data_IF_394090795244
#
_entry.id   IF_394090795244
#
_cell.length_a   1.000
_cell.length_b   1.000
_cell.length_c   1.000
_cell.angle_alpha   90.00
_cell.angle_beta   90.00
_cell.angle_gamma   90.00
#
_symmetry.space_group_name_H-M   'P 1'
#
loop_
_entity.id
_entity.type
_entity.pdbx_description
1 polymer ?
#
# COMPACT_ATOMS: atom_id res chain seq x y z
N UNK A 1 -0.07 30.34 1.68
CA UNK A 1 0.25 29.67 2.50
C UNK A 1 -0.56 28.78 3.28
N UNK A 2 -1.30 27.92 2.57
CA UNK A 2 -2.47 27.20 3.56
C UNK A 2 -1.88 26.35 4.53
N UNK A 3 -2.65 26.51 5.96
CA UNK A 3 -2.25 26.38 7.20
C UNK A 3 -2.33 24.95 7.68
N UNK A 4 -1.78 23.59 8.34
CA UNK A 4 -2.02 22.25 8.72
C UNK A 4 -3.58 22.39 8.86
N UNK A 5 -4.06 23.42 10.03
CA UNK A 5 -5.32 23.15 10.24
C UNK A 5 -6.20 23.28 9.45
N UNK A 6 -6.18 24.51 8.40
CA UNK A 6 -6.89 23.80 7.32
C UNK A 6 -6.78 22.80 6.42
N UNK A 7 -5.91 21.78 6.53
CA UNK A 7 -5.67 20.70 6.24
C UNK A 7 -6.36 19.48 6.94
N UNK A 8 -6.02 19.63 8.73
CA UNK A 8 -6.54 19.05 9.33
C UNK A 8 -8.42 19.38 9.39
N UNK A 9 -9.13 20.44 8.92
CA UNK A 9 -10.23 20.17 9.03
C UNK A 9 -11.07 19.91 7.78
N UNK A 10 -9.97 19.80 6.50
CA UNK A 10 -10.43 19.02 5.20
C UNK A 10 -10.56 17.74 5.76
N UNK A 11 -9.38 16.85 6.40
CA UNK A 11 -9.21 15.52 6.35
C UNK A 11 -10.56 14.85 7.49
N UNK A 12 -10.57 15.88 8.03
CA UNK A 12 -11.20 15.26 9.66
C UNK A 12 -13.05 15.72 8.88
N UNK A 13 -13.29 16.34 7.98
CA UNK A 13 -14.80 16.62 7.13
C UNK A 13 -14.63 15.51 6.23
N UNK A 14 -13.95 15.03 5.27
CA UNK A 14 -13.83 13.76 4.42
C UNK A 14 -14.07 12.52 5.48
N UNK A 15 -12.95 12.35 6.62
CA UNK A 15 -13.46 10.90 7.54
C UNK A 15 -14.88 11.13 7.87
N UNK A 16 -15.28 12.05 8.47
CA UNK A 16 -16.83 12.37 8.92
C UNK A 16 -18.14 12.05 7.77
N UNK A 17 -17.45 12.25 6.27
CA UNK A 17 -18.65 12.26 5.54
C UNK A 17 -18.36 10.86 4.96
N UNK A 18 -17.68 9.87 5.63
CA UNK A 18 -17.51 8.38 4.88
C UNK A 18 -18.97 7.68 5.35
N UNK A 19 -19.19 6.66 4.74
CA UNK A 19 -20.46 5.73 5.12
C UNK A 19 -20.59 4.95 6.28
N UNK A 20 -19.55 4.71 6.90
CA UNK A 20 -19.30 4.02 7.86
C UNK A 20 -18.93 5.07 9.20
N UNK A 21 -19.31 6.21 8.97
CA UNK A 21 -19.36 7.73 9.94
C UNK A 21 -20.40 8.15 10.03
N UNK A 22 -20.91 9.36 9.10
CA UNK A 22 -22.27 9.97 9.29
C UNK A 22 -23.12 9.49 7.95
N UNK A 23 -22.00 9.38 6.78
CA UNK A 23 -22.36 8.76 5.53
C UNK A 23 -22.55 10.29 4.74
N UNK A 24 -22.70 12.05 5.32
CA UNK A 24 -22.53 13.01 5.00
C UNK A 24 -21.85 13.73 5.39
N UNK A 25 -21.46 15.05 4.87
CA UNK A 25 -21.13 16.27 5.65
C UNK A 25 -21.23 16.25 6.22
N UNK A 26 -20.76 16.60 8.18
CA UNK A 26 -21.34 17.27 9.09
C UNK A 26 -22.04 18.54 8.50
N UNK A 27 -23.07 18.76 9.80
CA UNK A 27 -23.85 19.74 9.44
C UNK A 27 -23.49 21.51 9.78
N UNK A 28 -21.60 21.32 11.27
CA UNK A 28 -20.62 21.82 11.43
C UNK A 28 -20.06 21.30 11.67
N UNK A 29 -18.31 21.83 11.86
CA UNK A 29 -16.95 21.15 11.99
C UNK A 29 -16.23 22.91 12.42
N UNK A 30 -15.59 22.40 13.45
CA UNK A 30 -15.53 23.72 14.19
C UNK A 30 -14.00 22.90 14.82
N UNK A 31 -12.79 23.37 14.60
CA UNK A 31 -11.53 23.29 15.45
C UNK A 31 -11.80 23.53 17.08
N UNK A 32 -11.58 23.00 18.09
CA UNK A 32 -12.17 23.11 19.52
C UNK A 32 -10.88 23.32 20.53
N UNK A 33 -9.81 23.07 20.49
CA UNK A 33 -8.37 23.06 20.78
C UNK A 33 -7.39 22.24 19.90
N UNK A 34 -5.84 22.58 20.23
CA UNK A 34 -5.00 21.36 20.03
C UNK A 34 -3.76 21.04 21.36
N UNK A 35 -3.40 19.79 21.30
CA UNK A 35 -2.35 18.98 21.93
C UNK A 35 -1.34 18.26 21.70
N UNK A 36 0.09 18.13 22.06
CA UNK A 36 1.07 17.58 21.66
C UNK A 36 1.20 16.18 22.17
N UNK A 37 1.36 14.74 21.65
CA UNK A 37 1.29 13.55 22.52
C UNK A 37 2.01 12.72 21.31
N UNK A 38 3.10 11.94 22.12
CA UNK A 38 4.61 11.16 21.76
C UNK A 38 5.09 12.33 20.71
N UNK A 39 5.39 13.71 20.86
CA UNK A 39 6.18 13.86 19.63
C UNK A 39 4.97 14.46 18.26
N UNK A 40 4.31 14.04 18.64
CA UNK A 40 3.34 14.42 17.43
C UNK A 40 2.76 15.35 17.51
N UNK A 41 1.51 16.76 16.94
CA UNK A 41 0.80 18.02 16.93
C UNK A 41 -0.93 16.77 16.54
N UNK A 42 -1.61 17.60 17.16
CA UNK A 42 -2.84 17.32 17.17
C UNK A 42 -4.58 18.05 17.76
N UNK A 43 -5.14 18.26 16.88
CA UNK A 43 -5.89 18.70 17.03
C UNK A 43 -7.61 18.33 16.86
N UNK A 44 -8.26 19.26 17.97
CA UNK A 44 -9.12 18.37 19.08
C UNK A 44 -10.67 19.40 18.00
N UNK A 45 -11.03 18.79 17.22
CA UNK A 45 -12.66 18.89 16.42
C UNK A 45 -13.97 18.81 17.40
N UNK A 46 -14.42 19.39 17.24
CA UNK A 46 -16.34 19.37 17.36
C UNK A 46 -16.75 19.38 16.28
N UNK A 47 -17.72 18.50 16.20
CA UNK A 47 -18.86 18.52 15.11
C UNK A 47 -20.34 18.48 15.20
N UNK A 48 -21.50 18.70 14.50
CA UNK A 48 -22.73 18.29 14.46
C UNK A 48 -23.14 17.31 13.87
N UNK A 49 -23.84 16.32 13.65
CA UNK A 49 -24.42 15.37 13.09
C UNK A 49 -25.63 16.03 11.93
N UNK A 50 -26.21 16.99 12.38
CA UNK A 50 -27.55 17.97 12.22
C UNK A 50 -27.87 18.91 12.84
N UNK A 51 -28.46 20.12 11.86
CA UNK A 51 -28.08 21.40 12.91
C UNK A 51 -28.81 21.54 14.19
N UNK A 52 -29.64 20.91 14.30
CA UNK A 52 -30.44 20.76 15.99
C UNK A 52 -29.99 19.94 16.78
N UNK A 53 -28.58 19.28 16.15
CA UNK A 53 -27.90 17.81 16.90
C UNK A 53 -26.93 18.56 18.15
N UNK A 54 -26.45 17.63 18.95
CA UNK A 54 -25.72 18.34 19.88
C UNK A 54 -23.96 18.19 19.37
N UNK A 55 -23.45 18.99 19.56
CA UNK A 55 -21.90 19.04 19.43
C UNK A 55 -21.12 17.37 19.58
N UNK A 56 -20.46 16.83 19.40
CA UNK A 56 -19.32 15.86 19.57
C UNK A 56 -18.37 15.86 19.48
N UNK A 57 -17.12 15.36 19.97
CA UNK A 57 -16.21 15.23 20.15
C UNK A 57 -15.06 14.54 18.80
N UNK A 58 -14.64 14.70 17.92
CA UNK A 58 -13.17 14.26 16.98
C UNK A 58 -11.65 14.41 17.40
N UNK A 59 -10.84 13.89 17.21
CA UNK A 59 -9.55 13.39 17.43
C UNK A 59 -9.05 14.18 15.74
N UNK A 60 -8.01 14.72 15.04
CA UNK A 60 -7.10 14.34 13.55
C UNK A 60 -5.55 14.56 14.00
N UNK A 61 -4.92 13.77 13.97
CA UNK A 61 -3.82 14.38 13.84
C UNK A 61 -2.80 13.15 14.23
N UNK A 62 -1.43 13.66 14.66
CA UNK A 62 0.02 12.80 14.38
C UNK A 62 0.80 13.73 13.08
N UNK A 63 0.50 14.92 13.09
CA UNK A 63 1.54 15.45 12.62
C UNK A 63 3.10 15.91 13.61
N UNK A 64 3.73 15.80 12.13
CA UNK A 64 5.44 16.23 12.50
C UNK A 64 5.81 17.94 12.40
N UNK A 65 5.92 18.74 13.45
CA UNK A 65 6.35 19.74 13.49
C UNK A 65 4.83 20.30 12.44
N UNK A 66 5.63 21.33 11.62
CA UNK A 66 4.45 22.44 10.71
C UNK A 66 4.09 21.23 9.26
N UNK A 67 4.64 19.95 9.38
CA UNK A 67 4.05 19.01 8.28
C UNK A 67 2.73 18.82 7.96
N UNK A 68 2.15 18.84 7.05
CA UNK A 68 0.78 18.19 6.48
C UNK A 68 0.19 16.62 6.48
N UNK A 69 1.54 16.02 6.68
CA UNK A 69 1.34 14.44 6.74
C UNK A 69 1.15 14.13 8.40
N UNK A 70 0.56 13.21 8.55
CA UNK A 70 -0.34 12.88 9.66
C UNK A 70 -0.17 11.15 9.76
N UNK A 71 -0.03 10.53 10.87
CA UNK A 71 0.04 8.84 11.27
C UNK A 71 -1.57 8.56 11.40
N UNK A 72 -2.40 9.27 10.62
CA UNK A 72 -3.41 8.32 10.32
C UNK A 72 -4.63 8.26 11.86
N UNK A 73 -4.08 9.04 12.44
CA UNK A 73 -4.98 9.25 14.36
C UNK A 73 -5.86 10.72 13.92
N UNK A 74 -7.01 9.66 12.91
CA UNK A 74 -8.74 10.48 12.69
C UNK A 74 -10.06 9.68 13.21
N UNK A 75 -10.54 10.09 14.14
CA UNK A 75 -11.15 9.41 15.05
C UNK A 75 -12.46 9.84 16.06
N UNK A 76 -13.75 9.62 16.00
CA UNK A 76 -14.59 9.87 17.01
C UNK A 76 -15.41 9.08 17.73
N UNK A 77 -15.50 8.88 18.79
CA UNK A 77 -16.52 7.74 19.59
C UNK A 77 -18.02 8.60 19.46
N UNK A 78 -18.31 9.38 18.49
CA UNK A 78 -19.71 10.07 18.55
C UNK A 78 -19.91 10.76 19.90
N UNK A 79 -19.24 10.78 21.17
CA UNK A 79 -19.54 11.08 22.24
C UNK A 79 -19.87 12.94 21.96
N UNK A 80 -20.93 13.25 23.27
CA UNK A 80 -20.87 14.56 23.66
C UNK A 80 -19.33 15.54 23.73
N UNK A 81 -19.42 16.51 23.25
CA UNK A 81 -18.59 17.81 23.28
C UNK A 81 -18.60 18.21 24.15
N UNK A 82 -17.65 18.19 25.38
CA UNK A 82 -17.95 19.03 26.38
C UNK A 82 -16.29 19.58 26.70
N UNK A 83 -16.02 21.19 26.36
CA UNK A 83 -14.53 21.69 26.58
C UNK A 83 -14.07 21.37 27.86
N UNK A 84 -14.58 20.63 29.15
CA UNK A 84 -13.66 20.45 30.01
C UNK A 84 -13.35 19.12 30.20
N UNK A 85 -13.27 18.29 29.05
CA UNK A 85 -12.89 17.16 29.34
C UNK A 85 -12.56 16.42 27.84
N UNK A 86 -12.63 17.61 26.71
CA UNK A 86 -12.13 17.48 25.30
C UNK A 86 -10.95 16.97 25.02
N UNK A 87 -10.32 17.59 25.96
CA UNK A 87 -8.28 17.03 25.65
C UNK A 87 -8.45 15.60 26.14
N UNK A 88 -8.66 15.64 27.61
CA UNK A 88 -8.16 14.26 27.92
C UNK A 88 -9.11 13.16 27.14
N UNK A 89 -10.41 13.17 26.50
CA UNK A 89 -11.17 12.43 25.82
C UNK A 89 -10.09 11.98 24.25
N UNK A 90 -9.72 13.22 23.72
CA UNK A 90 -9.09 12.72 22.57
C UNK A 90 -7.60 12.35 22.86
N UNK A 91 -6.92 12.62 24.28
CA UNK A 91 -5.88 11.73 24.18
C UNK A 91 -6.05 10.34 24.72
N UNK A 92 -7.45 10.00 25.23
CA UNK A 92 -7.85 8.55 25.41
C UNK A 92 -8.09 7.68 23.99
N UNK A 93 -8.57 8.58 23.08
CA UNK A 93 -8.90 8.07 21.75
C UNK A 93 -8.04 7.66 21.09
N UNK A 94 -6.82 8.34 20.79
CA UNK A 94 -5.63 8.59 20.28
C UNK A 94 -4.94 7.30 21.26
N UNK A 95 -4.51 7.18 22.07
CA UNK A 95 -4.00 6.11 23.04
C UNK A 95 -4.63 4.66 22.96
N UNK A 96 -5.99 4.96 22.85
CA UNK A 96 -6.57 3.43 21.93
C UNK A 96 -6.65 3.39 21.10
N UNK A 97 -6.22 4.50 19.43
CA UNK A 97 -6.09 3.83 18.55
C UNK A 97 -4.40 2.93 18.58
N UNK A 98 -3.36 3.82 18.97
CA UNK A 98 -2.00 3.14 19.18
C UNK A 98 -1.90 2.32 19.97
N UNK A 99 -2.41 1.52 20.90
CA UNK A 99 -2.50 0.45 21.83
C UNK A 99 -3.28 -0.43 20.49
N UNK A 100 -4.21 -0.28 20.02
CA UNK A 100 -4.98 -1.20 18.90
C UNK A 100 -3.92 -1.93 18.07
N UNK A 101 -3.10 -0.51 17.73
CA UNK A 101 -1.80 -0.50 16.75
C UNK A 101 -0.97 -1.69 17.42
N UNK A 102 -0.46 -1.48 18.54
CA UNK A 102 0.76 -1.77 19.10
C UNK A 102 -0.51 -3.49 19.56
N UNK A 103 -1.22 -3.52 20.24
CA UNK A 103 -1.41 -4.57 20.30
C UNK A 103 -1.57 -5.34 18.94
N UNK A 104 -1.97 -4.88 17.95
CA UNK A 104 -1.95 -5.66 16.63
C UNK A 104 -0.82 -5.95 16.26
N UNK A 105 0.39 -4.88 16.13
CA UNK A 105 1.58 -5.27 15.66
C UNK A 105 2.04 -6.50 17.07
N UNK A 106 1.95 -5.93 17.87
CA UNK A 106 2.15 -7.60 19.29
C UNK A 106 1.85 -8.98 18.90
N UNK A 107 0.74 -9.11 18.77
CA UNK A 107 -0.22 -10.86 18.26
C UNK A 107 0.46 -10.59 16.92
N UNK A 108 1.09 -9.84 15.88
CA UNK A 108 1.47 -10.09 15.11
C UNK A 108 2.90 -10.81 15.41
N UNK A 109 3.72 -10.03 16.27
CA UNK A 109 5.05 -10.87 16.80
C UNK A 109 4.75 -11.99 17.78
N UNK A 110 3.88 -11.65 19.07
CA UNK A 110 3.66 -12.75 19.84
C UNK A 110 2.95 -14.18 19.22
N UNK A 111 2.54 -14.16 18.21
CA UNK A 111 2.14 -15.48 17.27
C UNK A 111 3.18 -16.05 16.50
N UNK A 112 3.73 -14.92 16.53
CA UNK A 112 5.32 -15.52 15.29
C UNK A 112 6.72 -15.27 15.78
N UNK A 113 7.04 -16.63 17.13
CA UNK A 113 8.33 -17.06 17.72
C UNK A 113 9.00 -17.48 16.34
N UNK A 114 8.54 -17.62 14.65
CA UNK A 114 9.15 -17.99 13.53
C UNK A 114 9.45 -17.22 12.64
N UNK A 115 8.81 -15.80 12.49
CA UNK A 115 9.05 -14.70 11.23
C UNK A 115 9.19 -13.35 12.08
N UNK A 116 10.60 -13.30 11.99
CA UNK A 116 11.30 -11.78 11.52
C UNK A 116 11.10 -12.35 9.94
N UNK A 117 9.24 -11.39 9.10
CA UNK A 117 9.32 -10.78 8.16
C UNK A 117 9.78 -12.28 6.90
N UNK A 118 9.51 -13.37 6.91
CA UNK A 118 9.71 -14.65 6.09
C UNK A 118 9.41 -13.84 4.77
N UNK A 119 9.91 -13.31 3.91
CA UNK A 119 8.92 -12.43 2.73
C UNK A 119 8.34 -13.85 2.13
N UNK A 120 8.01 -13.57 1.04
CA UNK A 120 7.29 -14.75 -0.34
C UNK A 120 5.98 -14.19 -0.01
N UNK A 121 4.97 -13.76 0.39
CA UNK A 121 3.23 -13.12 0.27
C UNK A 121 3.28 -12.14 -0.97
N UNK A 122 2.28 -12.58 -1.86
CA UNK A 122 2.37 -11.23 -2.72
C UNK A 122 0.69 -11.18 -2.92
N UNK A 123 0.31 -10.13 -3.31
CA UNK A 123 -0.66 -9.90 -3.39
C UNK A 123 -1.55 -8.26 -4.41
N UNK A 124 -2.02 -8.50 -5.50
CA UNK A 124 -2.41 -7.36 -6.10
C UNK A 124 -4.19 -7.50 -6.17
N UNK A 125 -4.67 -6.44 -6.70
CA UNK A 125 -5.88 -5.78 -7.08
C UNK A 125 -5.74 -5.70 -8.66
N UNK A 126 -7.08 -6.95 -9.17
CA UNK A 126 -6.67 -6.57 -10.69
C UNK A 126 -8.43 -5.95 -11.06
N UNK A 127 -8.27 -4.76 -11.60
CA UNK A 127 -9.35 -3.70 -11.54
C UNK A 127 -10.53 -3.93 -12.78
N UNK A 128 -11.54 -4.35 -12.19
CA UNK A 128 -13.14 -4.76 -13.43
C UNK A 128 -13.68 -3.85 -13.53
N UNK A 129 -14.37 -3.55 -14.78
CA UNK A 129 -15.20 -2.63 -15.49
C UNK A 129 -16.54 -3.09 -15.19
N UNK A 130 -16.62 -4.76 -15.31
CA UNK A 130 -17.89 -5.14 -14.34
C UNK A 130 -17.53 -6.61 -13.56
N UNK A 131 -18.17 -6.89 -12.54
CA UNK A 131 -18.23 -7.74 -11.63
C UNK A 131 -17.95 -9.09 -11.99
N UNK A 132 -17.55 -9.29 -13.57
CA UNK A 132 -17.41 -10.62 -14.13
C UNK A 132 -15.89 -11.52 -14.21
N UNK A 133 -16.03 -12.78 -14.15
CA UNK A 133 -14.92 -13.17 -14.05
C UNK A 133 -14.80 -15.04 -14.98
N UNK A 134 -14.24 -14.89 -15.95
CA UNK A 134 -14.73 -16.41 -16.44
C UNK A 134 -12.96 -16.85 -16.18
N UNK A 135 -13.88 -17.80 -15.09
CA UNK A 135 -12.73 -19.25 -14.69
C UNK A 135 -12.45 -19.62 -15.71
N UNK A 136 -12.95 -20.01 -16.94
CA UNK A 136 -12.45 -21.38 -17.76
C UNK A 136 -11.58 -20.73 -18.69
N UNK A 137 -11.58 -19.39 -19.45
CA UNK A 137 -10.71 -18.41 -19.76
C UNK A 137 -9.93 -18.19 -19.25
N UNK A 138 -9.78 -17.82 -17.70
CA UNK A 138 -8.32 -17.47 -17.16
C UNK A 138 -7.53 -19.02 -16.85
N UNK A 139 -8.58 -20.16 -16.60
CA UNK A 139 -7.45 -21.89 -16.44
C UNK A 139 -6.81 -22.09 -18.21
N UNK A 140 -7.38 -21.67 -19.36
CA UNK A 140 -6.98 -21.91 -20.51
C UNK A 140 -5.73 -20.89 -21.03
N UNK A 141 -5.61 -19.46 -20.39
CA UNK A 141 -4.90 -18.78 -20.33
C UNK A 141 -3.75 -18.80 -19.65
N UNK A 142 -3.77 -18.78 -18.33
CA UNK A 142 -2.95 -19.67 -17.48
C UNK A 142 -1.67 -20.86 -17.66
N UNK A 143 -2.70 -22.31 -18.41
CA UNK A 143 -2.27 -23.00 -19.28
C UNK A 143 -1.20 -22.79 -20.25
N UNK A 144 -2.14 -21.81 -21.17
CA UNK A 144 -1.34 -21.32 -22.50
C UNK A 144 -0.22 -20.48 -22.33
N UNK A 145 -0.07 -19.77 -21.53
CA UNK A 145 0.81 -18.55 -21.44
C UNK A 145 1.98 -19.62 -20.65
N UNK A 146 1.41 -20.14 -19.36
CA UNK A 146 2.50 -20.25 -17.90
C UNK A 146 2.86 -21.99 -18.09
N UNK A 147 2.03 -22.79 -18.99
CA UNK A 147 2.26 -24.02 -18.46
C UNK A 147 1.63 -24.43 -17.33
N UNK A 148 1.04 -23.74 -16.44
CA UNK A 148 0.38 -24.07 -15.33
C UNK A 148 -0.92 -24.66 -15.45
N UNK A 149 -1.46 -25.58 -14.33
CA UNK A 149 -2.82 -26.05 -14.27
C UNK A 149 -3.28 -25.81 -13.13
N UNK A 150 -4.54 -25.37 -13.45
CA UNK A 150 -5.60 -24.98 -12.46
C UNK A 150 -6.54 -25.74 -12.47
N UNK A 151 -6.86 -26.99 -11.73
CA UNK A 151 -7.56 -27.88 -11.75
C UNK A 151 -8.83 -27.70 -11.26
N UNK A 152 -10.27 -28.10 -12.21
CA UNK A 152 -11.40 -28.06 -12.14
C UNK A 152 -11.48 -28.00 -10.06
N UNK A 153 -11.73 -28.71 -9.50
CA UNK A 153 -11.99 -29.08 -7.95
C UNK A 153 -11.16 -27.75 -7.31
N UNK A 154 -10.25 -27.09 -7.62
CA UNK A 154 -9.80 -26.13 -7.36
C UNK A 154 -10.93 -24.91 -6.58
N UNK A 155 -11.91 -24.84 -6.68
CA UNK A 155 -13.19 -24.35 -5.89
C UNK A 155 -12.96 -24.70 -4.81
N UNK A 156 -12.54 -24.15 -3.86
CA UNK A 156 -13.07 -24.52 -2.19
C UNK A 156 -14.35 -25.14 -2.31
N UNK A 157 -14.44 -26.27 -1.45
CA UNK A 157 -15.91 -26.44 -1.31
C UNK A 157 -16.54 -26.09 -0.11
N UNK A 158 -16.16 -24.88 0.81
CA UNK A 158 -16.49 -24.31 1.64
C UNK A 158 -17.00 -23.17 1.31
N UNK A 159 -16.80 -21.98 0.23
CA UNK A 159 -16.84 -21.25 0.02
C UNK A 159 -18.07 -21.11 -1.58
N UNK A 160 -19.76 -20.85 -0.84
CA UNK A 160 -20.43 -19.99 -1.25
C UNK A 160 -20.33 -18.19 0.15
N UNK A 161 -19.54 -18.25 0.45
CA UNK A 161 -19.49 -17.62 1.55
C UNK A 161 -18.43 -16.68 1.55
N UNK A 162 -17.38 -16.92 0.99
CA UNK A 162 -16.02 -15.80 1.38
C UNK A 162 -15.26 -14.92 -0.12
N UNK A 163 -16.31 -15.22 -1.08
CA UNK A 163 -15.52 -14.57 -2.70
C UNK A 163 -14.53 -15.04 -2.97
N UNK A 164 -14.09 -15.89 -2.84
CA UNK A 164 -12.54 -16.86 -2.97
C UNK A 164 -13.51 -17.36 -4.63
N UNK A 165 -12.77 -16.99 -5.54
CA UNK A 165 -13.26 -17.73 -7.17
C UNK A 165 -12.52 -18.86 -7.47
N UNK A 166 -11.01 -19.12 -6.77
CA UNK A 166 -9.82 -20.10 -6.96
C UNK A 166 -8.88 -20.42 -6.09
N UNK A 167 -8.67 -21.51 -5.86
CA UNK A 167 -7.59 -21.80 -4.88
C UNK A 167 -6.97 -22.74 -5.22
N UNK A 168 -5.42 -22.87 -5.53
CA UNK A 168 -4.95 -24.76 -6.21
C UNK A 168 -3.21 -23.69 -5.73
N UNK A 169 -2.96 -25.23 -5.80
CA UNK A 169 -0.66 -25.42 -5.56
C UNK A 169 -0.29 -25.34 -7.05
N UNK A 170 0.61 -24.77 -6.87
CA UNK A 170 1.88 -25.10 -7.86
C UNK A 170 2.95 -25.27 -7.07
N UNK A 171 3.76 -25.96 -7.28
CA UNK A 171 5.05 -26.22 -6.89
C UNK A 171 4.99 -26.20 -4.84
N UNK A 172 4.06 -26.04 -4.43
CA UNK A 172 4.13 -26.23 -2.89
C UNK A 172 3.42 -24.72 -2.41
N UNK A 173 3.28 -23.59 -3.37
CA UNK A 173 2.94 -22.35 -3.55
C UNK A 173 1.44 -22.47 -3.26
N UNK A 174 0.76 -21.73 -2.60
CA UNK A 174 -0.42 -21.39 -2.95
C UNK A 174 -1.45 -20.44 -3.24
N UNK A 175 -2.09 -20.33 -4.66
CA UNK A 175 -2.32 -19.10 -5.50
C UNK A 175 -3.89 -18.92 -5.59
N UNK A 176 -4.39 -17.80 -5.12
CA UNK A 176 -5.70 -17.75 -4.84
C UNK A 176 -6.13 -16.62 -5.95
N UNK A 177 -7.18 -16.50 -6.19
CA UNK A 177 -8.14 -15.95 -7.29
C UNK A 177 -9.39 -15.54 -6.52
N UNK A 178 -9.71 -13.84 -6.18
CA UNK A 178 -11.41 -13.97 -5.73
C UNK A 178 -11.50 -12.49 -6.31
N UNK A 179 -12.96 -13.15 -6.75
CA UNK A 179 -13.88 -11.96 -7.57
C UNK A 179 -14.70 -10.80 -6.22
N UNK A 180 -14.48 -10.21 -5.80
CA UNK A 180 -14.99 -8.99 -5.17
C UNK A 180 -16.01 -7.90 -5.87
N UNK A 181 -17.40 -7.92 -5.89
CA UNK A 181 -18.38 -7.39 -6.62
C UNK A 181 -17.97 -5.51 -6.06
N UNK A 182 -17.27 -5.16 -5.67
CA UNK A 182 -16.95 -3.82 -5.58
C UNK A 182 -15.32 -3.17 -5.78
N UNK A 183 -15.19 -1.91 -5.40
CA UNK A 183 -14.07 -1.12 -6.14
C UNK A 183 -13.36 -1.52 -4.64
N UNK A 184 -11.84 -1.38 -5.28
CA UNK A 184 -10.96 -1.50 -4.31
C UNK A 184 -11.11 -0.71 -2.90
N UNK A 185 -11.49 -0.81 -2.10
CA UNK A 185 -11.55 0.11 -0.33
C UNK A 185 -10.93 1.22 -0.75
N UNK A 186 -11.53 1.89 0.23
CA UNK A 186 -10.65 3.45 0.55
C UNK A 186 -10.53 4.29 -0.55
N UNK A 187 -11.04 4.41 -1.70
CA UNK A 187 -10.21 5.06 -2.45
C UNK A 187 -8.44 4.73 -2.88
N UNK A 188 -8.11 4.11 -2.06
CA UNK A 188 -6.29 3.93 -2.26
C UNK A 188 -5.94 3.66 -3.61
N UNK A 189 -6.67 2.98 -4.57
CA UNK A 189 -6.34 2.44 -6.17
C UNK A 189 -6.27 3.44 -7.28
N UNK A 190 -7.21 4.53 -6.52
CA UNK A 190 -7.28 6.13 -7.25
C UNK A 190 -6.10 7.30 -6.69
N UNK A 191 -6.18 6.89 -5.38
CA UNK A 191 -5.06 7.67 -5.11
C UNK A 191 -3.93 7.41 -5.59
N UNK A 192 -3.02 6.24 -5.40
CA UNK A 192 -2.32 5.48 -5.15
C UNK A 192 -1.66 5.30 -6.91
N UNK A 193 -2.93 5.14 -8.10
CA UNK A 193 -2.40 5.65 -9.23
C UNK A 193 -1.69 6.94 -9.82
N UNK A 194 -2.01 7.57 -9.04
CA UNK A 194 -0.74 9.17 -9.03
C UNK A 194 0.32 9.03 -9.05
N UNK A 195 0.72 7.92 -8.18
CA UNK A 195 2.39 7.76 -8.45
C UNK A 195 3.29 7.34 -9.46
N UNK A 196 2.11 6.85 -10.59
CA UNK A 196 2.60 6.30 -11.43
C UNK A 196 3.32 7.65 -12.65
N UNK A 197 4.30 8.01 -12.67
CA UNK A 197 4.62 8.93 -13.62
C UNK A 197 5.31 8.41 -14.90
N UNK A 198 4.90 7.32 -15.40
CA UNK A 198 4.91 7.07 -16.55
C UNK A 198 3.67 7.17 -17.19
N UNK A 199 2.42 6.82 -17.08
CA UNK A 199 1.03 6.52 -17.55
C UNK A 199 0.01 7.14 -16.27
N UNK A 200 0.27 8.23 -15.61
CA UNK A 200 0.04 8.72 -14.47
C UNK A 200 -2.33 9.12 -14.69
N UNK A 201 -2.11 9.60 -15.96
CA UNK A 201 -3.71 10.12 -16.31
C UNK A 201 -4.64 8.84 -16.77
N UNK A 202 -3.88 7.56 -17.04
CA UNK A 202 -4.78 6.85 -17.81
C UNK A 202 -4.61 5.47 -16.47
N UNK A 203 -3.45 5.13 -15.43
CA UNK A 203 -3.59 5.15 -14.73
C UNK A 203 -5.05 5.22 -13.23
N UNK A 204 -5.05 6.31 -13.02
CA UNK A 204 -5.77 7.38 -12.90
C UNK A 204 -7.44 6.51 -13.02
N UNK A 205 -7.62 7.14 -14.51
CA UNK A 205 -8.95 6.67 -15.44
C UNK A 205 -9.05 5.30 -14.91
N UNK A 206 -8.01 4.28 -15.14
CA UNK A 206 -8.66 3.09 -15.00
C UNK A 206 -9.19 3.12 -13.48
N UNK A 207 -8.13 3.10 -12.06
CA UNK A 207 -8.51 3.22 -11.43
C UNK A 207 -9.99 3.69 -11.01
N UNK A 208 -10.00 5.08 -11.62
CA UNK A 208 -11.74 5.38 -11.70
C UNK A 208 -12.95 5.14 -12.20
N UNK A 209 -12.41 3.95 -13.02
CA UNK A 209 -13.78 3.23 -13.76
C UNK A 209 -14.18 1.84 -13.14
N UNK A 210 -13.24 1.54 -12.79
CA UNK A 210 -13.38 0.02 -11.95
C UNK A 210 -14.19 -0.01 -11.15
N UNK A 211 -15.47 -1.39 -11.17
CA UNK A 211 -16.76 -1.46 -10.12
C UNK A 211 -16.51 -2.41 -9.80
N UNK A 212 -15.76 -3.42 -9.87
CA UNK A 212 -14.94 -4.61 -9.23
C UNK A 212 -13.40 -4.73 -9.36
N UNK A 213 -13.09 -5.99 -8.55
CA UNK A 213 -11.85 -6.48 -8.61
C UNK A 213 -11.54 -7.54 -8.49
N UNK A 214 -10.82 -8.18 -9.05
CA UNK A 214 -9.94 -9.76 -8.67
C UNK A 214 -8.76 -9.64 -7.48
N UNK A 215 -9.08 -9.88 -6.48
CA UNK A 215 -7.89 -10.33 -5.25
C UNK A 215 -7.15 -11.36 -5.84
N UNK A 216 -5.89 -10.98 -6.13
CA UNK A 216 -4.87 -11.82 -6.78
C UNK A 216 -3.89 -12.05 -5.52
N UNK A 217 -3.65 -13.21 -5.17
CA UNK A 217 -2.60 -13.60 -4.18
C UNK A 217 -2.15 -14.84 -4.10
N UNK A 218 -0.59 -14.68 -3.80
CA UNK A 218 0.50 -16.14 -3.89
C UNK A 218 1.13 -16.06 -2.56
N UNK A 219 0.87 -17.62 -1.91
CA UNK A 219 1.66 -17.91 -0.38
C UNK A 219 2.71 -18.59 -0.53
N UNK A 220 4.01 -18.24 -0.66
CA UNK A 220 5.05 -19.22 -1.00
C UNK A 220 5.60 -20.24 -0.59
N UNK A 221 4.65 -20.02 0.87
CA UNK A 221 5.30 -21.19 2.26
C UNK A 221 6.15 -21.98 2.15
N UNK A 222 7.45 -21.55 2.74
CA UNK A 222 8.72 -21.22 2.84
C UNK A 222 9.70 -21.54 1.32
N UNK A 223 9.26 -21.16 0.51
CA UNK A 223 9.40 -21.39 -1.30
C UNK A 223 10.29 -19.92 -1.16
N UNK A 224 11.21 -19.61 -2.23
CA UNK A 224 11.94 -18.53 -1.90
C UNK A 224 11.24 -17.34 -2.63
N UNK A 225 11.18 -16.28 -1.68
CA UNK A 225 10.37 -15.06 -2.38
C UNK A 225 10.03 -14.70 -3.78
N UNK A 226 11.24 -15.05 -4.38
CA UNK A 226 11.35 -14.77 -5.76
C UNK A 226 10.56 -15.57 -6.50
N UNK A 227 10.76 -17.17 -6.44
CA UNK A 227 9.99 -17.89 -7.06
C UNK A 227 8.29 -17.54 -6.83
N UNK A 228 7.67 -17.08 -5.57
CA UNK A 228 6.24 -16.84 -5.49
C UNK A 228 6.11 -15.53 -5.82
N UNK A 229 7.11 -14.83 -6.27
CA UNK A 229 6.93 -13.61 -6.64
C UNK A 229 6.35 -13.71 -8.49
N UNK A 230 7.43 -14.56 -9.17
CA UNK A 230 7.57 -14.82 -10.46
C UNK A 230 5.85 -15.66 -10.92
N UNK A 231 5.64 -16.55 -9.77
CA UNK A 231 4.11 -17.23 -10.02
C UNK A 231 2.90 -16.30 -9.45
N UNK A 232 2.87 -15.08 -8.57
CA UNK A 232 2.04 -14.21 -8.75
C UNK A 232 2.22 -13.13 -10.19
N UNK A 233 2.81 -12.68 -10.66
CA UNK A 233 2.76 -12.44 -11.54
C UNK A 233 2.25 -12.80 -12.85
N UNK A 234 2.44 -14.37 -13.08
CA UNK A 234 1.85 -15.44 -13.82
C UNK A 234 0.39 -15.61 -14.05
N UNK A 235 -0.24 -15.49 -12.37
CA UNK A 235 -1.43 -15.54 -12.25
C UNK A 235 -1.93 -14.16 -12.91
N UNK A 236 -1.37 -12.83 -11.88
CA UNK A 236 -1.97 -11.50 -12.59
C UNK A 236 -2.16 -11.50 -14.15
N UNK A 237 -0.99 -11.82 -14.20
CA UNK A 237 -0.69 -11.59 -16.46
C UNK A 237 -2.11 -12.65 -17.18
N UNK A 238 -2.08 -13.74 -16.13
CA UNK A 238 -3.61 -14.24 -16.83
C UNK A 238 -4.90 -13.76 -16.22
N UNK A 239 -4.86 -13.46 -15.41
CA UNK A 239 -6.03 -12.13 -15.03
C UNK A 239 -6.18 -11.09 -16.22
N UNK A 240 -4.85 -10.39 -16.21
CA UNK A 240 -5.13 -9.25 -16.92
C UNK A 240 -5.52 -9.26 -18.22
N UNK A 241 -5.72 -9.97 -19.27
CA UNK A 241 -6.18 -10.66 -20.75
C UNK A 241 -7.86 -11.35 -20.34
N UNK A 242 -8.72 -10.70 -19.03
CA UNK A 242 -9.98 -10.92 -19.05
C UNK A 242 -10.14 -9.48 -19.85
N UNK A 243 -11.37 -9.31 -20.62
CA UNK A 243 -11.76 -8.02 -21.53
C UNK A 243 -12.38 -7.36 -20.74
N UNK A 244 -12.77 -7.50 -19.29
CA UNK A 244 -13.21 -6.59 -18.92
C UNK A 244 -12.10 -5.62 -17.35
N UNK A 245 -10.70 -5.80 -17.64
CA UNK A 245 -9.85 -5.60 -17.23
C UNK A 245 -9.70 -4.01 -17.76
N UNK A 246 -9.22 -2.95 -16.26
CA UNK A 246 -8.58 -1.98 -16.75
C UNK A 246 -7.45 -1.49 -16.56
N UNK A 247 -6.88 -2.23 -15.59
CA UNK A 247 -5.54 -2.49 -14.69
C UNK A 247 -5.22 -3.54 -13.76
N UNK A 248 -4.44 -3.16 -12.91
CA UNK A 248 -3.93 -3.88 -11.82
C UNK A 248 -3.45 -2.53 -10.47
N UNK A 249 -3.98 -3.03 -9.80
CA UNK A 249 -3.47 -2.57 -8.48
C UNK A 249 -2.56 -2.91 -7.70
N UNK A 250 -1.01 -2.63 -7.87
CA UNK A 250 0.27 -3.65 -7.27
C UNK A 250 1.28 -2.72 -6.17
N UNK A 251 2.03 -2.85 -5.63
CA UNK A 251 3.24 -2.51 -5.76
C UNK A 251 2.97 -0.45 -5.55
N UNK A 252 1.94 -0.48 -4.43
CA UNK A 252 1.52 1.13 -3.95
C UNK A 252 1.27 1.79 -5.63
N UNK A 253 0.76 1.58 -6.69
CA UNK A 253 0.61 1.98 -8.05
C UNK A 253 -0.31 1.41 -9.05
N UNK A 254 -0.70 1.98 -9.65
CA UNK A 254 -1.57 1.41 -11.04
C UNK A 254 -0.90 1.34 -12.40
N UNK A 255 -0.94 0.01 -12.82
CA UNK A 255 -0.49 -0.33 -14.03
C UNK A 255 -1.44 -0.83 -15.31
N UNK A 256 -1.45 -0.47 -16.36
CA UNK A 256 -2.40 -0.69 -17.30
C UNK A 256 -1.79 -2.06 -17.29
N UNK A 257 -2.91 -3.35 -17.87
CA UNK A 257 -2.60 -4.45 -18.61
C UNK A 257 -1.58 -4.67 -19.24
N UNK A 258 -1.37 -3.63 -20.97
CA UNK A 258 -0.14 -4.23 -21.44
C UNK A 258 1.07 -3.73 -20.85
N UNK A 259 1.36 -3.02 -20.29
CA UNK A 259 2.43 -2.78 -19.60
C UNK A 259 3.29 -3.93 -18.52
N UNK A 260 2.32 -4.24 -17.86
CA UNK A 260 2.31 -4.97 -16.54
C UNK A 260 2.66 -6.79 -17.33
N UNK A 261 1.74 -6.33 -18.77
CA UNK A 261 1.89 -7.88 -19.71
C UNK A 261 3.29 -7.97 -20.18
N UNK A 262 3.49 -6.55 -20.47
CA UNK A 262 4.91 -6.58 -21.15
C UNK A 262 6.48 -6.58 -20.34
N UNK A 263 6.06 -6.29 -19.31
CA UNK A 263 6.97 -6.17 -18.14
C UNK A 263 7.36 -7.88 -17.88
N UNK A 264 6.45 -8.60 -17.42
CA UNK A 264 6.69 -9.57 -17.77
C UNK A 264 6.93 -10.93 -18.44
N UNK A 265 7.05 -9.99 -19.46
CA UNK A 265 7.70 -10.91 -20.94
C UNK A 265 9.12 -11.49 -20.43
N UNK A 266 10.02 -10.69 -19.84
CA UNK A 266 11.33 -11.09 -19.03
C UNK A 266 11.43 -12.23 -19.06
N UNK A 267 10.70 -12.29 -18.05
CA UNK A 267 10.74 -14.20 -17.56
C UNK A 267 10.75 -15.42 -19.28
N UNK A 268 10.57 -15.06 -20.02
CA UNK A 268 10.40 -15.90 -21.25
C UNK A 268 11.93 -16.18 -21.54
N UNK A 269 12.76 -15.30 -21.42
CA UNK A 269 14.13 -14.99 -21.31
C UNK A 269 14.77 -15.32 -20.08
N UNK A 270 14.17 -15.65 -18.77
CA UNK A 270 14.97 -16.52 -17.97
C UNK A 270 15.14 -15.20 -16.73
N UNK A 271 14.16 -13.67 -16.77
CA UNK A 271 15.01 -13.19 -16.01
C UNK A 271 14.18 -12.92 -15.06
N UNK A 272 14.00 -12.88 -13.68
CA UNK A 272 12.87 -12.22 -13.11
C UNK A 272 12.04 -10.48 -13.13
N UNK A 273 10.99 -10.86 -13.33
CA UNK A 273 9.89 -9.53 -13.66
C UNK A 273 10.08 -8.43 -12.62
N UNK A 274 10.99 -8.58 -11.74
CA UNK A 274 11.50 -7.19 -11.15
C UNK A 274 10.71 -5.85 -11.25
N UNK A 275 10.22 -5.60 -12.74
CA UNK A 275 9.16 -4.29 -12.68
C UNK A 275 7.83 -4.30 -12.09
N UNK A 276 7.25 -5.45 -12.44
CA UNK A 276 6.34 -6.01 -11.80
C UNK A 276 6.37 -6.77 -10.24
N UNK A 277 7.08 -6.58 -9.60
CA UNK A 277 7.25 -6.83 -8.13
C UNK A 277 7.65 -5.55 -7.08
N UNK A 278 8.63 -4.55 -8.29
CA UNK A 278 8.56 -3.91 -7.25
C UNK A 278 8.80 -2.32 -7.95
N UNK A 279 7.43 -1.54 -7.21
CA UNK A 279 7.39 0.20 -7.86
C UNK A 279 8.86 1.01 -7.32
N UNK A 280 9.35 1.68 -8.58
CA UNK A 280 10.47 2.79 -8.17
C UNK A 280 9.89 4.02 -8.24
N UNK A 281 8.96 4.80 -7.02
CA UNK A 281 8.71 6.16 -7.38
C UNK A 281 9.97 7.21 -7.73
N UNK A 282 9.04 8.19 -8.03
CA UNK A 282 9.82 9.35 -8.02
C UNK A 282 9.48 10.66 -7.64
N UNK A 283 10.12 11.82 -7.08
CA UNK A 283 8.98 12.76 -6.73
C UNK A 283 9.95 14.00 -6.73
N UNK A 284 10.06 15.08 -7.19
CA UNK A 284 10.92 16.24 -7.18
C UNK A 284 10.29 17.60 -6.71
N UNK A 285 10.56 17.84 -5.73
CA UNK A 285 10.63 19.59 -5.07
C UNK A 285 11.51 20.57 -5.32
N UNK A 286 11.49 21.81 -4.09
CA UNK A 286 12.28 22.67 -4.37
C UNK A 286 13.78 21.94 -3.37
N UNK A 287 13.35 21.64 -2.45
CA UNK A 287 14.70 20.60 -1.60
C UNK A 287 15.44 19.51 -2.76
N UNK A 288 14.94 18.92 -3.09
CA UNK A 288 15.51 18.02 -4.53
C UNK A 288 15.04 17.17 -5.08
N UNK A 289 15.55 15.61 -5.67
CA UNK A 289 14.77 14.67 -5.42
C UNK A 289 14.81 13.89 -4.78
N UNK A 290 13.43 13.01 -4.40
CA UNK A 290 13.00 12.32 -3.34
C UNK A 290 12.70 11.04 -4.60
N UNK A 291 13.17 9.46 -3.86
CA UNK A 291 12.70 8.44 -4.43
C UNK A 291 12.23 7.42 -3.80
N UNK A 292 11.51 6.33 -3.12
CA UNK A 292 10.95 5.21 -2.23
C UNK A 292 10.84 4.19 -3.35
N UNK A 293 10.80 3.23 -2.73
CA UNK A 293 10.18 1.36 -2.98
C UNK A 293 8.83 1.23 -2.70
N UNK A 294 8.31 0.19 -3.60
CA UNK A 294 7.37 -0.12 -2.96
C UNK A 294 7.28 -1.69 -3.49
N UNK A 295 7.32 -2.71 -2.25
CA UNK A 295 7.23 -3.85 -2.81
C UNK A 295 8.49 -4.75 -2.17
N UNK A 296 9.53 -3.93 -1.99
CA UNK A 296 10.58 -4.75 -0.78
C UNK A 296 9.99 -5.75 0.14
N UNK A 297 9.53 -5.21 0.75
CA UNK A 297 8.73 -5.95 1.92
C UNK A 297 8.03 -7.58 1.44
N UNK A 298 7.50 -7.86 0.51
CA UNK A 298 7.45 -9.04 0.03
C UNK A 298 8.46 -9.98 0.10
N UNK A 299 9.43 -9.16 0.23
CA UNK A 299 11.06 -9.83 -0.35
C UNK A 299 11.95 -9.79 1.31
N UNK A 300 11.03 -9.91 2.29
CA UNK A 300 11.45 -9.43 3.88
C UNK A 300 12.82 -8.85 3.77
N UNK A 301 12.74 -7.66 3.19
CA UNK A 301 13.63 -6.45 2.88
C UNK A 301 13.01 -5.13 3.55
N UNK A 302 13.02 -4.27 3.81
CA UNK A 302 12.93 -2.80 4.61
C UNK A 302 12.38 -2.34 2.86
N UNK A 303 11.60 -1.20 2.71
CA UNK A 303 11.68 -0.47 1.59
C UNK A 303 12.29 0.57 1.59
N UNK A 304 13.23 1.23 0.86
CA UNK A 304 14.21 2.13 0.67
C UNK A 304 14.02 3.35 0.03
N UNK A 305 14.00 4.51 0.59
CA UNK A 305 14.43 5.92 0.49
C UNK A 305 15.62 6.37 0.29
N UNK A 306 15.05 7.32 -1.19
CA UNK A 306 16.51 8.40 -0.98
C UNK A 306 15.60 10.10 -0.97
N UNK A 307 16.11 10.68 -0.11
CA UNK A 307 15.36 12.05 0.34
C UNK A 307 16.41 12.98 -0.04
N UNK A 308 15.22 14.29 -0.85
CA UNK A 308 15.93 15.38 -1.54
C UNK A 308 17.46 15.66 -2.01
N UNK A 309 17.61 14.34 -3.09
CA UNK A 309 19.27 14.49 -3.53
C UNK A 309 18.78 15.30 -4.63
N UNK A 310 20.30 15.84 -4.67
CA UNK A 310 20.76 16.94 -5.41
C UNK A 310 21.05 16.32 -6.66
N UNK A 311 21.54 15.47 -7.02
CA UNK A 311 21.14 14.32 -8.38
C UNK A 311 20.06 14.46 -9.19
N UNK A 312 20.48 13.95 -10.51
CA UNK A 312 19.07 13.97 -11.58
C UNK A 312 18.17 13.19 -11.28
N UNK A 313 16.99 13.13 -11.50
CA UNK A 313 15.99 11.79 -11.34
C UNK A 313 16.34 10.55 -11.86
N UNK A 314 17.05 10.42 -13.27
CA UNK A 314 17.37 9.55 -13.72
C UNK A 314 18.38 8.45 -13.13
N UNK A 315 19.23 9.13 -12.53
CA UNK A 315 20.42 8.78 -11.70
C UNK A 315 20.00 8.40 -10.53
N UNK A 316 18.86 9.36 -9.92
CA UNK A 316 18.40 8.74 -8.53
C UNK A 316 17.66 7.35 -8.18
N UNK A 317 16.67 7.35 -10.04
CA UNK A 317 15.98 6.30 -10.31
C UNK A 317 16.61 5.43 -10.36
N UNK A 318 17.77 4.96 -11.27
CA UNK A 318 19.01 4.06 -11.68
C UNK A 318 19.55 3.43 -10.25
N UNK A 319 19.86 4.55 -9.52
CA UNK A 319 20.45 3.70 -8.39
C UNK A 319 19.58 3.38 -7.60
N UNK A 320 18.39 3.73 -7.49
CA UNK A 320 17.14 2.62 -6.67
C UNK A 320 17.14 1.50 -7.34
N UNK A 321 16.89 1.26 -8.21
CA UNK A 321 16.32 -0.03 -9.20
C UNK A 321 17.88 -0.60 -9.27
N UNK A 322 18.63 -0.48 -9.11
CA UNK A 322 19.94 -0.96 -9.34
C UNK A 322 20.14 -1.83 -7.90
N UNK A 323 20.11 -1.32 -6.83
CA UNK A 323 19.99 -1.43 -5.53
C UNK A 323 18.44 -2.32 -5.16
N UNK A 324 17.36 -2.19 -5.58
CA UNK A 324 16.74 -3.24 -5.54
C UNK A 324 16.91 -4.50 -5.90
N UNK A 325 17.11 -3.90 -7.20
CA UNK A 325 17.35 -5.44 -7.90
C UNK A 325 18.60 -6.54 -7.58
N UNK A 326 19.66 -5.84 -6.85
CA UNK A 326 20.72 -6.35 -5.95
C UNK A 326 20.16 -7.07 -4.87
N UNK A 327 19.89 -6.30 -4.10
CA UNK A 327 19.20 -6.63 -2.91
C UNK A 327 18.35 -8.22 -2.93
N UNK A 328 17.37 -8.33 -4.16
CA UNK A 328 16.14 -9.32 -4.54
C UNK A 328 17.08 -10.37 -5.24
N UNK A 329 17.77 -10.24 -6.06
CA UNK A 329 18.59 -11.63 -6.58
C UNK A 329 20.21 -11.68 -5.83
N UNK A 330 19.96 -11.07 -5.08
CA UNK A 330 21.77 -11.66 -4.63
C UNK A 330 21.66 -11.88 -2.66
N UNK A 331 20.23 -11.27 -2.72
CA UNK A 331 19.74 -11.69 -1.22
C UNK A 331 20.85 -11.04 -0.18
N UNK A 332 20.92 -10.13 -0.93
CA UNK A 332 21.83 -8.85 0.49
C UNK A 332 21.34 -8.16 1.13
N UNK A 333 21.45 -8.28 2.43
CA UNK A 333 21.09 -7.56 3.78
C UNK A 333 21.50 -6.00 4.06
N UNK A 334 20.78 -5.04 3.93
CA UNK A 334 21.36 -4.16 4.45
C UNK A 334 20.94 -3.60 5.70
N UNK A 335 22.19 -3.54 6.55
CA UNK A 335 22.19 -2.57 7.55
C UNK A 335 22.01 -1.26 8.09
N UNK A 336 21.57 -0.71 9.09
CA UNK A 336 21.53 0.50 10.13
C UNK A 336 22.73 0.74 9.67
N UNK A 337 23.46 2.42 9.58
CA UNK A 337 25.06 2.62 9.86
C UNK A 337 25.83 2.55 9.12
N UNK A 338 25.49 1.10 8.18
CA UNK A 338 26.82 0.74 6.81
C UNK A 338 26.54 1.78 5.90
N UNK A 339 27.48 1.49 4.94
CA UNK A 339 27.33 2.10 3.49
C UNK A 339 27.18 1.24 2.60
N UNK A 340 26.59 1.78 1.46
CA UNK A 340 26.42 0.84 0.17
C UNK A 340 27.56 1.79 -1.19
N UNK A 341 27.91 1.55 -1.62
CA UNK A 341 28.92 1.37 -2.65
C UNK A 341 29.25 0.45 -4.02
N UNK A 342 29.01 1.39 -5.90
CA UNK A 342 29.36 0.67 -6.75
C UNK A 342 30.68 0.71 -6.99
N UNK A 343 31.31 1.34 -6.41
CA UNK A 343 32.63 1.25 -6.17
C UNK A 343 33.74 1.12 -4.52
N UNK A 344 34.89 0.93 -4.99
CA UNK A 344 35.38 0.60 -3.44
C UNK A 344 35.44 1.76 -2.55
N UNK A 345 35.35 2.98 -3.42
CA UNK A 345 35.89 4.36 -2.74
C UNK A 345 34.43 4.95 -2.76
N UNK A 346 33.19 4.64 -3.32
CA UNK A 346 31.54 5.39 -2.59
C UNK A 346 31.46 4.83 -1.30
N UNK A 347 31.29 5.36 -0.51
CA UNK A 347 30.03 5.55 0.63
C UNK A 347 28.89 5.62 0.95
N UNK A 348 27.92 5.11 0.56
CA UNK A 348 26.54 6.21 0.25
C UNK A 348 26.27 5.51 1.93
N UNK A 349 26.25 6.10 2.79
CA UNK A 349 25.59 6.33 4.03
C UNK A 349 24.05 5.68 4.18
N UNK A 350 23.38 4.35 5.08
CA UNK A 350 22.61 3.69 5.05
C UNK A 350 22.03 4.04 6.90
N UNK A 351 20.61 4.98 6.94
CA UNK A 351 20.13 4.67 7.91
C UNK A 351 18.55 3.75 7.83
N UNK A 352 18.23 3.16 8.91
CA UNK A 352 16.78 2.80 9.12
C UNK A 352 16.16 3.50 10.08
N UNK A 353 15.11 4.63 9.74
CA UNK A 353 14.25 5.42 10.51
C UNK A 353 13.08 5.42 9.36
N UNK A 354 11.65 5.98 10.27
CA UNK A 354 10.56 6.16 9.91
C UNK A 354 10.33 6.70 8.48
N UNK A 355 9.70 6.12 7.52
CA UNK A 355 9.22 6.40 6.28
C UNK A 355 8.82 7.79 5.99
N UNK A 356 9.00 8.45 4.76
CA UNK A 356 8.57 9.04 4.62
C UNK A 356 7.68 9.53 3.34
N UNK A 357 7.89 8.63 2.36
CA UNK A 357 6.74 8.24 1.63
C UNK A 357 6.48 7.00 1.86
N UNK A 358 6.64 5.94 2.45
CA UNK A 358 5.90 4.80 2.70
C UNK A 358 5.77 4.23 4.16
N UNK A 359 4.48 3.75 4.22
CA UNK A 359 4.81 3.78 5.63
C UNK A 359 5.43 2.73 6.65
N UNK A 360 5.78 2.78 7.91
CA UNK A 360 6.84 2.42 8.97
C UNK A 360 8.53 2.70 8.38
N UNK A 361 8.87 0.96 8.67
CA UNK A 361 10.65 1.74 8.80
C UNK A 361 10.71 1.67 7.42
N UNK A 362 12.02 2.57 6.90
CA UNK A 362 12.20 2.53 5.60
C UNK A 362 13.76 2.68 5.64
N UNK A 363 14.77 2.16 4.96
CA UNK A 363 16.10 2.19 4.76
C UNK A 363 16.58 3.05 3.80
N UNK A 364 17.19 4.94 4.68
CA UNK A 364 17.50 5.65 3.48
C UNK A 364 18.75 5.60 3.77
N UNK A 365 19.01 6.00 2.31
CA UNK A 365 20.08 5.70 0.96
C UNK A 365 20.75 7.47 1.19
N UNK A 366 21.67 7.43 1.63
CA UNK A 366 22.77 8.84 1.56
C UNK A 366 23.23 9.16 -0.33
N UNK A 367 22.10 9.70 -0.79
CA UNK A 367 22.90 9.63 -2.30
C UNK A 367 22.55 11.32 -3.03
#
# INVERSE_FOLDING_TARGET
>A
MTTQREYAAAVMEEWLSHPQELGKKPAKLEIAGEFDLHDLHYYIFKFKKSILGSWKVAVCGGYEGDGVGHCGHIYSEMEDYDPSTAQEKCVAMVEKIRKYWMERAKEQEEGDDSAKSAGGSFVGFVLLSSPEFDVEKFRAVLREDWGIECPEDAANPRSERDGIALAFEVNGMMATVGLMEAKVPGGEAEYWANSNFMTREASIAAAKAHQAHLLVAVLGRGHAPLEAGELFVKVACACLKAPNVLGIYDCGTVWLPEHFMESAMVMKEGEPPLGDLVFVGLYRDEKGVSSWTNGMRSFGREELEIIHSHRQPSEVYDLMWNVSAYLIRHGAVLRDGETLGFTADQKLPLKLSEGVYVEGQSMKIGF
#
